data_IF_563674171636
#
_entry.id   IF_563674171636
#
_cell.length_a   1.000
_cell.length_b   1.000
_cell.length_c   1.000
_cell.angle_alpha   90.00
_cell.angle_beta   90.00
_cell.angle_gamma   90.00
#
_symmetry.space_group_name_H-M   'P 1'
#
loop_
_entity.id
_entity.type
_entity.pdbx_description
1 polymer ?
#
# COMPACT_ATOMS: atom_id res chain seq x y z
N UNK A 1 32.54 -46.09 -40.98
CA UNK A 1 32.15 -44.74 -40.87
C UNK A 1 30.87 -44.49 -40.42
N UNK A 2 30.60 -44.61 -38.92
CA UNK A 2 29.22 -44.58 -38.47
C UNK A 2 29.35 -43.08 -38.23
N UNK A 3 28.53 -42.44 -38.72
CA UNK A 3 28.20 -40.72 -38.44
C UNK A 3 26.72 -40.69 -37.86
N UNK A 4 27.38 -40.68 -36.66
CA UNK A 4 25.57 -40.64 -35.49
C UNK A 4 25.70 -38.63 -35.16
N UNK A 5 24.35 -38.78 -36.14
CA UNK A 5 24.13 -36.97 -35.28
C UNK A 5 24.12 -36.88 -34.45
N UNK A 6 24.80 -36.06 -34.01
CA UNK A 6 24.51 -35.82 -32.07
C UNK A 6 23.79 -34.27 -32.47
N UNK A 7 22.13 -34.21 -32.65
CA UNK A 7 21.37 -33.30 -31.90
C UNK A 7 21.77 -32.56 -30.58
N UNK A 8 22.74 -31.55 -30.66
CA UNK A 8 23.11 -30.25 -29.94
C UNK A 8 21.54 -29.64 -29.83
N UNK A 9 20.91 -30.30 -28.53
CA UNK A 9 19.89 -28.91 -28.18
C UNK A 9 20.00 -28.36 -27.48
N UNK A 10 21.33 -27.60 -28.09
CA UNK A 10 21.23 -25.78 -27.08
C UNK A 10 19.51 -25.29 -26.85
N UNK A 11 19.12 -26.29 -25.06
CA UNK A 11 18.13 -25.01 -24.64
C UNK A 11 18.61 -23.71 -24.80
N UNK A 12 18.17 -22.84 -25.42
CA UNK A 12 17.84 -21.64 -25.11
C UNK A 12 17.04 -21.40 -23.96
N UNK A 13 17.89 -21.46 -22.83
CA UNK A 13 17.32 -20.95 -21.63
C UNK A 13 16.60 -19.11 -22.11
N UNK A 14 15.33 -19.10 -22.15
CA UNK A 14 15.64 -17.31 -22.26
C UNK A 14 15.45 -17.35 -20.69
N UNK A 15 16.40 -16.55 -20.30
CA UNK A 15 16.96 -15.87 -18.76
C UNK A 15 15.43 -14.93 -18.75
N UNK A 16 14.36 -15.26 -18.52
CA UNK A 16 13.54 -14.16 -18.54
C UNK A 16 13.98 -13.37 -17.59
N UNK A 17 14.21 -11.55 -18.27
CA UNK A 17 14.75 -10.98 -17.15
C UNK A 17 14.00 -10.22 -16.36
N UNK A 18 13.13 -11.08 -16.01
CA UNK A 18 11.85 -10.74 -14.93
C UNK A 18 12.20 -11.75 -13.46
N UNK A 19 11.76 -10.57 -12.56
CA UNK A 19 11.86 -11.26 -11.16
C UNK A 19 10.11 -11.54 -10.76
N UNK A 20 9.45 -12.04 -10.34
CA UNK A 20 8.27 -12.33 -9.50
C UNK A 20 8.05 -12.94 -8.30
N UNK A 21 7.89 -11.64 -7.59
CA UNK A 21 7.99 -11.75 -5.69
C UNK A 21 6.43 -11.40 -5.15
N UNK A 22 6.33 -12.12 -3.85
CA UNK A 22 5.17 -11.72 -3.35
C UNK A 22 5.63 -11.33 -2.39
N UNK A 23 4.32 -10.01 -2.05
CA UNK A 23 4.32 -9.23 -0.91
C UNK A 23 3.13 -9.83 -0.35
N UNK A 24 3.06 -9.81 1.24
CA UNK A 24 2.63 -10.11 1.82
C UNK A 24 2.17 -9.39 3.68
N UNK A 25 1.79 -8.59 4.09
CA UNK A 25 1.58 -8.08 5.50
C UNK A 25 0.63 -7.63 6.12
N UNK A 26 0.96 -7.85 7.26
CA UNK A 26 -0.32 -7.06 8.38
C UNK A 26 -1.21 -8.74 8.61
N UNK A 27 -0.48 -9.54 9.45
CA UNK A 27 -1.32 -10.81 9.84
C UNK A 27 -1.68 -10.42 10.93
N UNK A 28 -1.41 -9.83 11.99
CA UNK A 28 -2.26 -9.22 13.17
C UNK A 28 -2.95 -10.85 13.41
N UNK A 29 -2.01 -11.96 13.72
CA UNK A 29 -2.27 -13.07 14.66
C UNK A 29 -2.93 -12.80 15.90
N UNK A 30 -4.42 -13.34 16.23
CA UNK A 30 -4.75 -13.49 17.59
C UNK A 30 -5.16 -14.46 17.90
N UNK A 31 -4.02 -15.23 18.71
CA UNK A 31 -3.98 -16.66 19.17
C UNK A 31 -5.33 -17.11 20.30
N UNK A 32 -5.85 -15.75 20.57
CA UNK A 32 -7.23 -16.10 21.64
C UNK A 32 -8.43 -15.68 21.08
N UNK A 33 -8.89 -15.42 19.64
CA UNK A 33 -10.06 -15.79 18.42
C UNK A 33 -10.53 -17.11 18.63
N UNK A 34 -12.20 -16.42 18.99
CA UNK A 34 -12.74 -17.46 19.71
C UNK A 34 -14.20 -17.22 18.84
N UNK A 35 -14.54 -18.31 17.51
CA UNK A 35 -15.92 -18.25 17.04
C UNK A 35 -17.24 -17.95 17.67
N UNK A 36 -16.77 -18.58 19.31
CA UNK A 36 -17.58 -17.96 20.55
C UNK A 36 -17.87 -16.66 20.79
N UNK A 37 -16.70 -16.14 21.17
CA UNK A 37 -16.14 -15.07 21.79
C UNK A 37 -17.03 -13.88 21.02
N UNK A 38 -17.03 -12.53 21.45
CA UNK A 38 -17.65 -11.55 21.28
C UNK A 38 -16.84 -10.24 20.87
N UNK A 39 -17.33 -10.23 19.45
CA UNK A 39 -17.04 -9.31 18.34
C UNK A 39 -16.17 -8.21 18.55
N UNK A 40 -17.56 -7.15 19.63
CA UNK A 40 -16.87 -5.80 20.51
C UNK A 40 -16.02 -5.78 21.57
N UNK A 41 -15.24 -7.28 22.19
CA UNK A 41 -14.38 -7.81 22.92
C UNK A 41 -13.24 -8.50 22.31
N UNK A 42 -12.60 -7.84 21.19
CA UNK A 42 -11.54 -8.33 20.43
C UNK A 42 -11.63 -9.75 19.86
N UNK A 43 -13.22 -10.53 19.71
CA UNK A 43 -13.36 -11.92 19.91
C UNK A 43 -12.97 -12.67 20.51
N UNK A 44 -12.84 -12.64 21.75
CA UNK A 44 -11.89 -13.23 22.64
C UNK A 44 -13.13 -14.28 23.76
N UNK A 45 -13.91 -15.23 24.13
CA UNK A 45 -14.62 -15.48 25.06
C UNK A 45 -14.73 -14.46 26.08
N UNK A 46 -15.71 -13.78 26.62
CA UNK A 46 -16.04 -13.35 27.71
C UNK A 46 -17.27 -14.20 28.94
N UNK A 47 -16.83 -14.22 30.09
CA UNK A 47 -17.27 -15.26 31.53
C UNK A 47 -18.77 -14.92 31.33
N UNK A 48 -19.44 -13.91 30.74
CA UNK A 48 -20.75 -13.08 31.44
C UNK A 48 -21.47 -12.33 30.08
N UNK A 49 -21.27 -12.57 28.78
CA UNK A 49 -21.61 -11.96 27.73
C UNK A 49 -22.92 -12.60 26.99
N UNK A 50 -23.97 -11.50 26.75
CA UNK A 50 -25.14 -12.33 25.69
C UNK A 50 -24.78 -12.64 24.92
N UNK A 51 -24.72 -13.76 24.37
CA UNK A 51 -24.54 -13.75 22.95
C UNK A 51 -25.57 -13.49 21.75
N UNK A 52 -24.66 -12.45 20.62
CA UNK A 52 -25.19 -12.14 19.66
C UNK A 52 -25.34 -12.72 18.14
N UNK A 53 -24.46 -13.21 18.27
CA UNK A 53 -24.21 -14.37 16.72
C UNK A 53 -22.87 -15.12 16.88
N UNK A 54 -22.38 -16.38 16.40
CA UNK A 54 -21.23 -16.69 16.14
C UNK A 54 -20.81 -16.39 15.20
N UNK A 55 -19.16 -16.31 15.45
CA UNK A 55 -18.54 -15.80 14.77
C UNK A 55 -17.88 -16.46 13.92
N UNK A 56 -17.04 -16.27 12.47
CA UNK A 56 -16.83 -17.00 11.36
C UNK A 56 -15.52 -17.75 11.79
N UNK A 57 -14.98 -18.65 11.27
CA UNK A 57 -14.43 -19.72 11.97
C UNK A 57 -12.76 -19.29 11.18
N UNK A 58 -13.02 -18.29 10.24
CA UNK A 58 -11.65 -17.30 9.74
C UNK A 58 -11.58 -16.03 10.38
N UNK A 59 -12.48 -15.54 10.72
CA UNK A 59 -12.60 -14.40 11.21
C UNK A 59 -14.04 -13.75 11.15
N UNK A 60 -13.90 -12.54 11.34
CA UNK A 60 -14.93 -11.25 11.50
C UNK A 60 -14.25 -10.11 11.61
N UNK A 61 -15.07 -9.20 10.45
CA UNK A 61 -14.53 -7.82 10.60
C UNK A 61 -13.69 -6.71 11.73
N UNK A 62 -14.79 -7.41 12.91
CA UNK A 62 -14.38 -6.29 14.40
C UNK A 62 -12.92 -7.15 14.73
N UNK A 63 -12.33 -8.44 14.12
CA UNK A 63 -11.39 -8.98 14.60
C UNK A 63 -9.97 -8.79 14.00
N UNK A 64 -8.86 -9.24 15.07
CA UNK A 64 -7.91 -10.03 14.18
C UNK A 64 -7.66 -11.31 13.56
N UNK A 65 -6.93 -11.97 13.02
CA UNK A 65 -6.85 -12.76 12.29
C UNK A 65 -7.03 -14.19 13.07
N UNK A 66 -7.65 -14.92 13.06
CA UNK A 66 -7.14 -16.20 13.73
C UNK A 66 -5.88 -17.28 13.01
N UNK A 67 -5.57 -18.12 13.62
CA UNK A 67 -4.18 -19.03 12.91
C UNK A 67 -5.20 -19.64 11.75
N UNK A 68 -6.29 -20.23 11.36
CA UNK A 68 -7.38 -20.39 10.16
C UNK A 68 -6.72 -19.47 8.81
N UNK A 69 -7.41 -17.90 9.03
CA UNK A 69 -6.84 -17.44 8.14
C UNK A 69 -5.57 -16.90 7.83
N UNK A 70 -4.39 -16.74 8.82
CA UNK A 70 -2.94 -16.43 8.46
C UNK A 70 -2.69 -17.96 7.80
N UNK A 71 -2.62 -19.10 8.03
CA UNK A 71 -2.60 -20.70 7.43
C UNK A 71 -2.96 -20.27 6.02
N UNK A 72 -4.66 -20.23 5.97
CA UNK A 72 -5.38 -20.78 4.74
C UNK A 72 -4.14 -18.90 3.86
N UNK A 73 -4.22 -17.97 4.08
CA UNK A 73 -3.51 -16.93 3.15
C UNK A 73 -2.46 -17.71 3.19
N UNK A 74 -1.43 -17.84 3.54
CA UNK A 74 -0.21 -18.81 3.15
C UNK A 74 -0.04 -19.63 2.29
N UNK A 75 -1.17 -20.46 2.56
CA UNK A 75 -1.13 -21.76 1.93
C UNK A 75 -2.20 -21.20 0.01
N UNK A 76 -2.98 -20.30 0.11
CA UNK A 76 -3.40 -19.52 -0.90
C UNK A 76 -2.11 -18.51 -1.98
N UNK A 77 -1.56 -18.20 -1.33
CA UNK A 77 -0.01 -17.64 -1.91
C UNK A 77 0.76 -18.01 -2.40
N UNK A 78 1.26 -19.51 -1.66
CA UNK A 78 2.16 -20.43 -2.28
C UNK A 78 1.23 -21.48 -3.71
N UNK A 79 -0.23 -21.30 -3.23
CA UNK A 79 -0.80 -22.14 -4.67
C UNK A 79 -0.79 -21.19 -5.74
N UNK A 80 -0.91 -19.65 -5.87
CA UNK A 80 -0.27 -18.79 -6.20
C UNK A 80 0.58 -18.47 -7.00
N UNK A 81 1.57 -18.32 -6.67
CA UNK A 81 2.45 -18.32 -7.20
C UNK A 81 3.30 -19.41 -6.22
N UNK A 82 3.91 -20.73 -7.15
CA UNK A 82 4.56 -21.69 -6.75
C UNK A 82 5.98 -21.75 -6.07
N UNK A 83 6.88 -20.87 -6.57
CA UNK A 83 7.95 -20.33 -6.73
C UNK A 83 8.68 -19.27 -6.76
N UNK A 84 8.14 -18.47 -6.11
CA UNK A 84 8.43 -16.92 -5.58
C UNK A 84 10.39 -16.97 -5.81
N UNK A 85 10.56 -15.75 -6.65
CA UNK A 85 12.05 -15.16 -6.57
C UNK A 85 12.33 -14.69 -5.44
N UNK A 86 11.27 -14.14 -4.84
CA UNK A 86 11.49 -13.47 -3.16
C UNK A 86 9.96 -13.49 -2.72
N UNK A 87 10.07 -13.36 -1.24
CA UNK A 87 9.06 -13.34 -0.72
C UNK A 87 9.18 -11.80 0.31
N UNK A 88 8.24 -11.14 0.44
CA UNK A 88 8.41 -9.84 0.97
C UNK A 88 7.51 -9.56 2.26
N UNK A 89 7.89 -9.53 3.62
CA UNK A 89 7.27 -9.82 4.51
C UNK A 89 7.22 -8.43 5.66
N UNK A 90 6.07 -7.57 5.47
CA UNK A 90 6.33 -6.37 5.82
C UNK A 90 5.93 -5.80 7.47
N UNK A 91 5.61 -6.77 7.84
CA UNK A 91 5.82 -7.14 9.28
C UNK A 91 3.91 -7.17 9.77
N UNK A 92 3.82 -6.44 11.24
CA UNK A 92 2.76 -6.44 11.94
C UNK A 92 2.10 -7.78 12.22
N UNK A 93 2.54 -8.11 13.32
CA UNK A 93 2.37 -9.45 14.33
C UNK A 93 1.95 -9.70 15.78
N UNK A 94 2.94 -8.40 16.54
CA UNK A 94 2.61 -8.24 17.64
C UNK A 94 2.02 -6.77 18.03
N UNK A 95 1.50 -6.70 19.21
CA UNK A 95 0.67 -5.48 19.49
C UNK A 95 1.76 -4.59 20.18
N UNK A 96 1.47 -3.37 19.65
CA UNK A 96 1.86 -1.44 19.91
C UNK A 96 2.31 -1.81 21.47
N UNK A 97 3.56 -1.47 21.70
CA UNK A 97 4.46 -1.32 22.94
C UNK A 97 4.21 0.15 23.17
N UNK A 98 4.06 0.79 24.37
CA UNK A 98 4.01 2.20 24.47
C UNK A 98 5.38 2.38 25.42
N UNK A 99 6.47 3.26 24.25
CA UNK A 99 7.86 3.71 25.06
C UNK A 99 8.54 4.33 23.76
N UNK A 100 8.65 5.49 23.61
CA UNK A 100 9.01 6.20 22.83
C UNK A 100 10.07 7.73 23.41
N UNK A 101 11.49 7.25 22.97
CA UNK A 101 12.38 8.29 22.99
C UNK A 101 12.08 9.03 22.04
N UNK A 102 12.20 10.50 22.59
CA UNK A 102 12.27 11.27 21.38
C UNK A 102 13.81 11.80 20.86
N UNK A 103 14.43 10.84 20.38
CA UNK A 103 15.73 10.81 19.78
C UNK A 103 15.66 11.31 18.25
N UNK A 104 16.53 12.05 17.73
CA UNK A 104 17.15 13.19 16.54
C UNK A 104 17.10 11.58 15.52
N UNK A 105 17.80 10.68 15.67
CA UNK A 105 17.82 9.27 14.92
C UNK A 105 18.05 7.97 15.65
N UNK A 106 16.86 7.49 15.96
CA UNK A 106 16.65 6.48 16.96
C UNK A 106 17.13 5.31 16.30
N UNK A 107 17.92 4.62 17.29
CA UNK A 107 19.31 3.54 17.02
C UNK A 107 19.78 4.01 16.01
N UNK A 108 20.34 5.18 15.72
CA UNK A 108 20.65 5.38 14.64
C UNK A 108 20.37 4.58 13.12
N UNK A 109 19.32 4.50 12.59
CA UNK A 109 18.90 3.95 11.77
C UNK A 109 18.95 5.00 10.47
N UNK A 110 18.51 6.59 10.53
CA UNK A 110 18.67 7.11 9.38
C UNK A 110 19.99 7.17 8.91
N UNK A 111 21.33 7.50 9.94
CA UNK A 111 22.26 7.31 9.44
C UNK A 111 23.18 5.86 8.78
N UNK A 112 22.82 4.52 9.21
CA UNK A 112 22.83 3.41 8.50
C UNK A 112 22.10 3.25 7.63
N UNK A 113 20.87 3.81 7.32
CA UNK A 113 20.51 3.93 6.58
C UNK A 113 21.24 4.76 4.87
N UNK A 114 21.36 5.88 4.95
CA UNK A 114 22.75 6.82 4.53
C UNK A 114 23.92 6.18 4.10
N UNK A 115 24.10 5.71 5.19
CA UNK A 115 25.41 4.89 4.87
C UNK A 115 25.82 3.24 4.10
N UNK A 116 24.86 2.59 4.20
CA UNK A 116 23.77 1.05 3.37
C UNK A 116 23.69 2.15 1.64
N UNK A 117 23.09 3.10 1.74
CA UNK A 117 22.70 3.69 0.56
C UNK A 117 23.92 4.47 -0.57
N UNK A 118 24.74 4.99 0.62
CA UNK A 118 26.04 5.56 0.06
C UNK A 118 27.39 4.71 -0.49
N UNK A 119 27.34 3.26 -0.31
CA UNK A 119 28.21 2.11 -0.07
C UNK A 119 27.29 1.51 -1.34
N UNK A 120 26.16 1.45 -1.70
CA UNK A 120 25.78 0.96 -3.08
C UNK A 120 25.70 1.48 -4.21
N UNK A 121 25.38 3.05 -4.10
CA UNK A 121 25.45 3.74 -4.96
C UNK A 121 27.40 3.95 -5.66
N UNK A 122 28.10 4.26 -4.50
CA UNK A 122 29.53 3.70 -5.01
C UNK A 122 30.15 2.74 -5.98
N UNK A 123 29.37 1.75 -5.14
CA UNK A 123 29.35 0.34 -6.14
C UNK A 123 29.04 0.13 -7.16
N UNK A 124 27.62 1.03 -7.82
CA UNK A 124 27.02 0.91 -9.27
C UNK A 124 25.73 -0.20 -8.92
N UNK A 125 25.25 -0.14 -7.39
CA UNK A 125 24.46 -1.03 -7.20
C UNK A 125 23.31 -0.31 -7.25
N UNK A 126 22.17 -1.11 -6.85
CA UNK A 126 20.66 -0.39 -6.73
C UNK A 126 19.96 -1.15 -5.22
N UNK A 127 19.45 -0.35 -4.60
CA UNK A 127 18.54 -0.64 -3.61
C UNK A 127 17.09 -0.67 -3.29
N UNK A 128 16.50 -1.48 -2.52
CA UNK A 128 15.40 -1.21 -2.36
C UNK A 128 14.91 -1.38 -1.09
N UNK A 129 13.55 -0.31 -0.78
CA UNK A 129 13.48 0.08 0.79
C UNK A 129 11.89 -0.88 0.93
N UNK A 130 12.50 -1.80 2.47
CA UNK A 130 11.27 -2.59 2.97
C UNK A 130 10.52 -2.36 4.22
N UNK A 131 10.06 -1.71 4.59
CA UNK A 131 9.87 -1.17 6.00
C UNK A 131 8.46 -1.58 6.40
N UNK A 132 7.71 -1.28 7.30
CA UNK A 132 6.04 -1.71 7.53
C UNK A 132 5.45 -0.32 7.34
N UNK A 133 5.51 0.60 8.31
CA UNK A 133 5.34 1.81 8.18
C UNK A 133 5.67 2.53 7.15
N UNK A 134 4.66 3.35 5.91
CA UNK A 134 4.52 4.34 5.01
C UNK A 134 5.34 6.14 5.37
N UNK A 135 6.31 6.36 4.84
CA UNK A 135 5.82 8.32 4.72
C UNK A 135 4.78 8.84 4.21
N UNK A 136 4.44 9.74 4.89
CA UNK A 136 3.43 10.78 4.59
C UNK A 136 1.77 10.40 5.27
N UNK A 137 1.16 10.49 4.51
CA UNK A 137 -0.36 10.56 5.30
C UNK A 137 -1.03 9.21 5.16
N UNK A 138 -2.10 8.94 6.34
CA UNK A 138 -2.75 7.88 5.52
C UNK A 138 -4.26 8.35 4.82
N UNK A 139 -4.20 7.56 3.95
CA UNK A 139 -4.78 7.99 2.57
C UNK A 139 -6.84 8.05 3.20
N UNK A 140 -7.16 7.23 4.00
CA UNK A 140 -8.38 7.17 4.34
C UNK A 140 -9.12 7.70 5.22
N UNK A 141 -8.26 8.65 5.79
CA UNK A 141 -8.47 9.65 7.23
C UNK A 141 -7.53 10.69 6.76
N UNK A 142 -8.51 12.30 6.79
CA UNK A 142 -7.14 12.91 6.47
C UNK A 142 -6.60 13.33 7.94
N UNK A 143 -5.17 14.40 7.37
CA UNK A 143 -4.15 14.34 8.23
C UNK A 143 -3.71 13.29 9.51
N UNK A 144 -4.40 12.29 9.22
CA UNK A 144 -3.43 11.56 10.44
C UNK A 144 -1.89 11.58 9.43
N UNK A 145 -0.88 11.18 10.42
CA UNK A 145 0.57 10.91 9.81
C UNK A 145 1.35 10.25 11.27
N UNK A 146 2.21 8.94 10.63
CA UNK A 146 2.56 7.85 11.71
C UNK A 146 3.88 8.43 11.83
N UNK A 147 4.59 9.24 10.74
CA UNK A 147 6.44 9.84 11.43
C UNK A 147 5.55 10.56 12.56
N UNK A 148 6.89 11.58 13.10
CA UNK A 148 7.26 12.73 13.46
C UNK A 148 6.76 13.34 12.02
N UNK A 149 6.78 15.24 12.06
CA UNK A 149 7.29 15.82 10.77
C UNK A 149 8.75 15.89 10.36
N UNK A 150 9.72 15.57 11.56
CA UNK A 150 10.84 15.51 11.44
C UNK A 150 11.46 14.08 11.05
N UNK A 151 10.99 13.08 11.15
CA UNK A 151 11.22 11.36 10.71
C UNK A 151 10.73 11.25 9.59
N UNK A 152 9.32 12.01 9.32
CA UNK A 152 9.05 11.75 7.55
C UNK A 152 9.71 13.03 7.14
N UNK A 153 10.40 14.08 7.25
CA UNK A 153 11.00 14.70 6.44
C UNK A 153 12.59 13.97 6.10
N UNK A 154 13.30 13.30 6.90
CA UNK A 154 14.53 13.19 6.94
C UNK A 154 14.35 11.66 5.91
N UNK A 155 13.66 11.21 6.22
CA UNK A 155 13.32 9.75 5.20
C UNK A 155 12.94 10.38 4.03
N UNK A 156 12.17 10.77 3.60
CA UNK A 156 11.86 11.75 2.18
C UNK A 156 13.51 11.99 1.39
N UNK A 157 13.90 13.21 2.51
CA UNK A 157 14.89 13.98 2.17
C UNK A 157 16.41 12.48 1.72
N UNK A 158 16.77 11.67 2.76
CA UNK A 158 17.11 10.07 2.02
C UNK A 158 16.81 9.55 0.63
N UNK A 159 15.45 9.01 0.42
CA UNK A 159 14.80 9.17 -1.40
C UNK A 159 15.02 9.77 -2.03
N UNK A 160 15.49 11.48 -1.98
CA UNK A 160 15.73 12.14 -2.61
C UNK A 160 16.89 12.23 -2.86
N UNK A 161 17.72 12.01 -2.11
CA UNK A 161 19.01 12.27 -2.53
C UNK A 161 20.09 11.01 -3.07
N UNK A 162 18.98 9.85 -2.39
CA UNK A 162 19.66 8.45 -3.78
C UNK A 162 18.25 7.91 -4.55
N UNK A 163 17.66 9.35 -5.19
CA UNK A 163 17.15 8.65 -6.03
C UNK A 163 17.19 7.41 -7.74
N UNK A 164 18.56 8.10 -7.76
CA UNK A 164 18.92 6.84 -8.76
C UNK A 164 19.60 5.82 -8.08
N UNK A 165 19.78 5.71 -6.66
CA UNK A 165 20.29 4.10 -6.48
C UNK A 165 18.84 3.29 -5.70
N UNK A 166 18.35 4.03 -5.48
CA UNK A 166 16.83 3.30 -5.23
C UNK A 166 15.92 3.15 -5.63
N UNK A 167 15.25 1.96 -6.05
CA UNK A 167 14.07 1.36 -7.40
C UNK A 167 12.69 0.78 -6.81
N UNK A 168 12.80 0.75 -5.47
CA UNK A 168 11.24 0.33 -4.99
C UNK A 168 10.94 0.49 -3.60
N UNK A 169 10.02 1.17 -3.53
CA UNK A 169 9.63 1.22 -2.09
C UNK A 169 8.23 0.42 -1.64
N UNK A 170 8.54 -0.62 -0.53
CA UNK A 170 7.26 -1.75 -0.41
C UNK A 170 6.77 -1.59 1.32
N UNK A 171 5.89 -0.97 1.82
CA UNK A 171 4.90 -0.84 2.81
C UNK A 171 4.21 -1.55 3.24
N UNK A 172 3.27 -1.73 4.54
CA UNK A 172 1.68 -2.30 4.94
C UNK A 172 1.56 -1.02 5.79
N UNK A 173 0.97 -1.85 7.21
CA UNK A 173 0.59 -1.09 8.16
C UNK A 173 -1.03 0.01 7.85
N UNK A 174 -1.55 0.09 6.74
CA UNK A 174 -2.45 1.00 6.00
C UNK A 174 -3.94 0.16 6.32
N UNK A 175 -3.64 -1.39 5.99
CA UNK A 175 -4.41 -2.33 5.64
C UNK A 175 -5.45 -2.20 4.19
N UNK A 176 -5.15 -0.75 4.29
CA UNK A 176 -5.88 -0.72 2.56
C UNK A 176 -4.90 -0.81 1.29
N UNK A 177 -5.31 -1.00 0.43
CA UNK A 177 -4.57 -0.94 -1.12
C UNK A 177 -4.41 0.50 -1.51
N UNK A 178 -2.88 0.64 -1.68
CA UNK A 178 -2.77 2.06 -1.40
C UNK A 178 -1.20 2.81 -2.18
N UNK A 179 -0.93 4.15 -2.72
CA UNK A 179 0.41 3.95 -3.09
C UNK A 179 0.77 5.49 -2.61
N UNK A 180 1.81 5.78 -2.73
CA UNK A 180 2.47 7.39 -2.59
C UNK A 180 3.16 7.52 -3.55
N UNK A 181 3.12 8.85 -4.17
CA UNK A 181 3.99 9.52 -5.15
C UNK A 181 4.89 10.16 -4.39
N UNK A 182 6.17 9.73 -4.41
CA UNK A 182 7.20 10.45 -3.57
C UNK A 182 8.12 11.09 -5.13
N UNK A 183 7.82 12.77 -4.50
CA UNK A 183 8.59 13.72 -5.20
C UNK A 183 9.95 14.65 -4.33
N UNK A 184 10.47 14.92 -5.87
CA UNK A 184 11.70 15.70 -5.45
C UNK A 184 11.45 17.50 -4.91
N UNK A 185 12.61 17.81 -4.75
CA UNK A 185 12.01 18.98 -4.10
C UNK A 185 12.08 20.33 -5.28
N UNK A 186 12.16 19.97 -6.80
CA UNK A 186 11.02 20.24 -7.30
C UNK A 186 9.88 20.05 -7.85
N UNK A 187 9.34 19.32 -6.93
CA UNK A 187 7.64 19.24 -7.23
C UNK A 187 7.40 17.66 -8.21
N UNK A 188 8.60 17.31 -8.74
CA UNK A 188 8.87 16.41 -9.69
C UNK A 188 8.72 14.71 -8.95
N UNK A 189 7.76 13.94 -9.92
CA UNK A 189 7.72 12.28 -8.89
C UNK A 189 8.52 11.60 -9.57
N UNK A 190 9.80 11.12 -8.47
CA UNK A 190 10.92 10.50 -8.47
C UNK A 190 11.03 8.77 -7.79
N UNK A 191 9.81 8.58 -6.81
CA UNK A 191 9.54 7.13 -6.97
C UNK A 191 8.35 7.03 -6.18
N UNK A 192 7.80 5.89 -6.12
CA UNK A 192 6.42 5.03 -5.76
C UNK A 192 6.31 4.34 -4.41
N UNK A 193 6.14 4.72 -3.59
CA UNK A 193 5.71 3.71 -2.01
C UNK A 193 4.20 2.78 -2.33
N UNK A 194 5.31 1.83 -2.05
CA UNK A 194 3.45 0.94 -2.69
C UNK A 194 3.31 -0.09 -1.21
N UNK A 195 1.79 0.19 -1.06
CA UNK A 195 1.51 0.22 0.56
C UNK A 195 0.56 -1.31 0.49
N UNK A 196 0.80 -2.23 1.16
CA UNK A 196 0.40 -3.43 0.77
C UNK A 196 -1.55 -3.39 1.38
N UNK A 197 -2.36 -4.18 1.30
CA UNK A 197 -3.54 -4.09 1.77
C UNK A 197 -3.07 -5.46 3.32
N UNK A 198 -3.71 -5.80 4.02
CA UNK A 198 -3.71 -6.57 5.15
C UNK A 198 -4.46 -8.27 4.75
N UNK A 199 -3.85 -9.05 5.28
CA UNK A 199 -4.32 -10.14 5.77
C UNK A 199 -5.43 -10.12 6.87
N UNK A 200 -5.07 -9.59 7.66
CA UNK A 200 -6.01 -9.03 8.72
C UNK A 200 -7.57 -8.20 8.03
N UNK A 201 -8.57 -9.09 8.05
CA UNK A 201 -9.58 -8.14 8.09
C UNK A 201 -10.00 -7.36 8.55
N UNK A 202 -9.58 -6.61 9.96
CA UNK A 202 -9.88 -6.22 11.25
C UNK A 202 -10.58 -4.94 11.09
N UNK A 203 -11.88 -4.06 11.16
CA UNK A 203 -12.02 -3.03 11.12
C UNK A 203 -10.96 -2.44 11.71
N UNK A 204 -10.60 -1.30 11.54
CA UNK A 204 -9.82 -0.30 12.27
C UNK A 204 -10.92 0.88 12.80
N UNK A 205 -10.35 1.11 14.71
CA UNK A 205 -11.03 1.93 15.41
C UNK A 205 -11.26 3.19 15.41
N UNK A 206 -9.96 3.84 14.31
CA UNK A 206 -9.96 4.90 13.13
C UNK A 206 -11.60 5.11 12.61
N UNK A 207 -12.81 4.42 12.25
CA UNK A 207 -13.72 4.33 11.56
C UNK A 207 -13.69 3.90 10.20
N UNK A 208 -13.12 3.04 9.76
CA UNK A 208 -12.31 3.25 8.39
C UNK A 208 -12.94 2.49 7.48
N UNK A 209 -13.78 1.17 8.05
CA UNK A 209 -13.95 0.39 7.49
C UNK A 209 -13.30 -0.81 7.44
N UNK A 210 -13.43 -2.15 6.70
CA UNK A 210 -12.44 -3.16 6.92
C UNK A 210 -11.97 -3.46 5.70
N UNK A 211 -10.83 -4.53 5.17
CA UNK A 211 -10.84 -4.60 3.83
C UNK A 211 -11.17 -6.36 3.96
N UNK A 212 -11.03 -6.81 2.93
CA UNK A 212 -10.59 -8.22 2.91
C UNK A 212 -9.39 -8.78 3.36
N UNK A 213 -9.36 -10.22 3.79
CA UNK A 213 -8.18 -10.75 3.10
C UNK A 213 -7.10 -10.79 2.38
N UNK A 214 -5.80 -9.97 1.89
CA UNK A 214 -5.30 -9.87 0.68
C UNK A 214 -3.48 -10.34 0.79
N UNK A 215 -3.19 -10.58 -0.57
CA UNK A 215 -1.80 -10.30 -0.75
C UNK A 215 -1.39 -9.99 -1.98
N UNK A 216 -0.43 -9.41 -2.31
CA UNK A 216 -0.10 -8.87 -3.81
C UNK A 216 1.38 -9.95 -4.38
N UNK A 217 1.28 -10.03 -5.67
CA UNK A 217 2.35 -10.64 -6.07
C UNK A 217 2.88 -9.20 -7.72
N UNK A 218 4.19 -9.24 -7.74
CA UNK A 218 5.16 -8.03 -8.15
C UNK A 218 5.68 -9.01 -9.48
N UNK A 219 5.67 -8.19 -10.64
CA UNK A 219 6.20 -8.50 -11.73
C UNK A 219 7.36 -7.12 -11.93
N UNK A 220 8.64 -7.58 -11.67
CA UNK A 220 9.89 -6.60 -11.94
C UNK A 220 10.67 -7.33 -12.71
N UNK A 221 10.89 -6.11 -14.04
CA UNK A 221 11.83 -6.71 -14.82
C UNK A 221 13.77 -6.11 -14.12
N UNK A 222 14.38 -6.96 -14.43
CA UNK A 222 16.02 -7.12 -13.56
C UNK A 222 16.77 -5.99 -14.17
N UNK A 223 16.50 -5.29 -15.84
CA UNK A 223 16.96 -4.94 -17.07
C UNK A 223 16.61 -3.60 -16.80
N UNK A 224 15.31 -2.94 -16.69
CA UNK A 224 15.05 -1.83 -16.31
C UNK A 224 15.00 -1.34 -15.11
N UNK A 225 15.29 -2.53 -13.91
CA UNK A 225 14.98 -2.39 -12.40
C UNK A 225 13.66 -1.22 -12.37
N UNK A 226 12.37 -1.48 -12.92
CA UNK A 226 11.14 -1.15 -12.71
C UNK A 226 10.38 -1.98 -12.76
N UNK A 227 8.87 -2.19 -11.82
CA UNK A 227 7.67 -2.60 -11.60
C UNK A 227 7.31 -2.70 -12.86
N UNK A 228 6.67 -3.81 -13.67
CA UNK A 228 6.09 -3.62 -14.52
C UNK A 228 4.33 -4.66 -14.12
N UNK A 229 4.22 -5.19 -13.52
CA UNK A 229 3.16 -5.08 -12.66
C UNK A 229 3.08 -5.43 -10.92
N UNK A 230 1.46 -4.85 -11.00
CA UNK A 230 1.01 -5.83 -9.19
C UNK A 230 -0.28 -6.38 -9.43
N UNK A 231 -0.48 -7.40 -8.90
CA UNK A 231 -1.27 -8.51 -8.82
C UNK A 231 -1.86 -8.71 -7.62
N UNK A 232 -3.33 -8.08 -6.96
CA UNK A 232 -4.02 -8.36 -5.56
C UNK A 232 -5.02 -9.07 -5.79
N UNK A 233 -4.63 -9.98 -5.11
CA UNK A 233 -5.73 -11.10 -4.83
C UNK A 233 -5.96 -10.76 -3.48
N UNK A 234 -7.39 -11.33 -3.07
CA UNK A 234 -7.99 -11.50 -2.25
C UNK A 234 -8.87 -12.89 -1.68
N UNK A 235 -9.61 -12.78 -0.76
CA UNK A 235 -10.93 -13.41 -0.41
C UNK A 235 -11.93 -12.74 0.23
N UNK A 236 -13.30 -13.08 -0.09
CA UNK A 236 -14.49 -12.64 0.49
C UNK A 236 -14.61 -13.46 1.56
N UNK A 237 -14.23 -12.64 2.87
CA UNK A 237 -14.47 -12.97 4.09
C UNK A 237 -15.62 -13.28 4.68
N UNK A 238 -16.72 -13.26 4.04
CA UNK A 238 -17.97 -13.12 4.48
C UNK A 238 -18.29 -14.72 4.10
N UNK A 239 -18.27 -15.02 2.61
CA UNK A 239 -17.85 -16.20 1.46
C UNK A 239 -17.30 -17.67 2.09
N UNK A 240 -16.19 -16.89 2.67
CA UNK A 240 -14.77 -18.07 3.12
C UNK A 240 -15.54 -18.54 4.24
N UNK A 241 -16.10 -17.86 5.12
CA UNK A 241 -16.64 -18.50 6.82
C UNK A 241 -18.29 -18.71 5.97
N UNK A 242 -18.91 -18.70 5.42
CA UNK A 242 -20.53 -19.48 5.08
C UNK A 242 -19.46 -20.29 4.09
N UNK A 243 -18.82 -20.99 3.80
CA UNK A 243 -17.72 -22.65 2.85
C UNK A 243 -16.39 -22.20 2.66
N UNK A 244 -15.45 -23.09 3.59
CA UNK A 244 -14.08 -23.11 4.01
C UNK A 244 -13.48 -22.87 2.22
N UNK A 245 -14.70 -23.88 1.31
CA UNK A 245 -13.77 -23.97 -0.03
C UNK A 245 -13.75 -22.85 -0.93
N UNK A 246 -14.12 -21.83 -0.65
CA UNK A 246 -14.29 -20.09 -1.39
C UNK A 246 -13.39 -19.82 -1.58
N UNK A 247 -12.26 -19.98 -3.02
CA UNK A 247 -11.35 -19.55 -3.25
C UNK A 247 -10.69 -18.32 -3.34
N UNK A 248 -9.32 -18.18 -3.22
CA UNK A 248 -8.59 -16.71 -3.39
C UNK A 248 -8.76 -16.48 -4.49
N UNK A 249 -9.08 -15.10 -5.14
CA UNK A 249 -9.08 -14.91 -6.35
C UNK A 249 -8.16 -13.85 -6.97
N UNK A 250 -7.87 -13.42 -7.97
CA UNK A 250 -7.62 -12.54 -8.46
C UNK A 250 -7.76 -10.94 -8.54
N UNK A 251 -8.27 -10.10 -7.50
CA UNK A 251 -8.91 -8.92 -7.61
C UNK A 251 -8.71 -8.38 -8.79
N UNK A 252 -7.55 -7.62 -9.04
CA UNK A 252 -7.33 -7.23 -10.03
C UNK A 252 -5.95 -6.83 -10.58
N UNK A 253 -5.13 -6.52 -11.79
CA UNK A 253 -4.24 -6.21 -12.07
C UNK A 253 -3.94 -4.81 -12.13
N UNK A 254 -3.38 -3.99 -11.66
CA UNK A 254 -2.99 -2.59 -11.68
C UNK A 254 -2.91 -1.97 -12.83
N UNK A 255 -2.38 -2.41 -13.90
CA UNK A 255 -1.87 -2.20 -15.22
C UNK A 255 -3.29 -1.98 -16.00
N UNK A 256 -3.72 -3.44 -15.94
CA UNK A 256 -5.39 -3.70 -16.71
C UNK A 256 -6.70 -2.66 -16.04
N UNK A 257 -6.09 -2.26 -14.67
CA UNK A 257 -7.28 -1.69 -13.64
C UNK A 257 -7.73 -0.23 -13.78
N UNK A 258 -6.40 0.46 -14.27
CA UNK A 258 -5.79 1.80 -14.28
C UNK A 258 -5.68 2.27 -15.79
N UNK A 259 -4.86 1.01 -16.68
CA UNK A 259 -4.69 1.70 -18.43
C UNK A 259 -3.87 2.58 -18.23
N UNK A 260 -2.78 2.23 -17.18
CA UNK A 260 -1.33 2.99 -16.93
C UNK A 260 -0.19 2.53 -18.40
N UNK A 261 0.43 3.59 -18.96
CA UNK A 261 0.67 3.00 -19.83
C UNK A 261 2.55 2.18 -19.45
N UNK A 262 3.24 2.67 -18.27
CA UNK A 262 3.94 2.04 -17.91
C UNK A 262 3.71 2.40 -16.10
N UNK A 263 4.62 2.05 -15.26
CA UNK A 263 4.92 2.18 -13.66
C UNK A 263 6.01 2.76 -13.20
N UNK A 264 6.33 4.04 -13.82
CA UNK A 264 6.94 4.98 -14.06
C UNK A 264 6.32 6.42 -12.80
N UNK A 265 6.96 6.79 -11.58
CA UNK A 265 6.42 7.85 -11.10
C UNK A 265 5.75 9.10 -11.94
N UNK A 266 5.79 9.15 -12.94
CA UNK A 266 4.59 10.29 -13.58
C UNK A 266 3.64 9.88 -14.09
N UNK A 267 3.39 8.29 -14.03
CA UNK A 267 2.35 7.69 -14.96
C UNK A 267 1.36 7.71 -13.65
N UNK A 268 2.10 7.45 -12.51
CA UNK A 268 1.42 7.26 -10.94
C UNK A 268 0.40 8.80 -11.06
N UNK A 269 1.50 9.63 -10.89
CA UNK A 269 0.73 11.10 -10.95
C UNK A 269 0.01 11.50 -11.70
N UNK A 270 0.13 10.88 -13.04
CA UNK A 270 -0.94 11.54 -14.32
C UNK A 270 -2.39 10.65 -13.69
N UNK A 271 -2.05 9.30 -13.17
CA UNK A 271 -3.41 8.47 -12.88
C UNK A 271 -3.98 9.48 -11.25
N UNK A 272 -3.32 9.67 -10.82
CA UNK A 272 -3.97 10.50 -9.26
C UNK A 272 -4.62 11.66 -9.78
N UNK A 273 -4.07 13.02 -10.79
CA UNK A 273 -4.61 13.80 -11.25
C UNK A 273 -6.29 12.93 -11.74
N UNK A 274 -6.07 11.96 -12.82
CA UNK A 274 -7.33 11.21 -13.22
C UNK A 274 -8.34 11.30 -12.06
N UNK A 275 -7.94 11.16 -11.05
CA UNK A 275 -9.06 10.55 -9.74
C UNK A 275 -9.62 12.03 -9.62
N UNK A 276 -9.09 12.72 -9.99
CA UNK A 276 -10.34 14.26 -9.74
C UNK A 276 -10.62 15.22 -10.93
N UNK A 277 -10.72 13.88 -11.85
CA UNK A 277 -11.63 14.52 -13.25
C UNK A 277 -12.27 13.25 -13.13
N UNK A 278 -12.39 12.24 -12.73
CA UNK A 278 -13.39 10.52 -13.14
C UNK A 278 -13.65 10.23 -12.15
N UNK A 279 -14.60 10.38 -11.68
CA UNK A 279 -15.41 9.47 -10.47
C UNK A 279 -15.54 8.25 -10.61
N UNK A 280 -15.71 7.61 -12.21
CA UNK A 280 -15.64 5.88 -11.99
C UNK A 280 -14.09 5.58 -12.03
N UNK A 281 -13.30 6.23 -12.34
CA UNK A 281 -11.86 5.81 -12.20
C UNK A 281 -11.20 6.02 -10.82
N UNK A 282 -11.75 7.09 -9.95
CA UNK A 282 -11.90 7.22 -8.58
C UNK A 282 -12.70 5.99 -7.48
N UNK A 283 -13.73 6.18 -8.34
CA UNK A 283 -14.38 4.47 -7.39
C UNK A 283 -14.10 3.32 -7.84
N UNK A 284 -13.30 2.78 -8.81
CA UNK A 284 -12.35 2.24 -8.77
C UNK A 284 -11.11 1.64 -7.82
N UNK A 285 -10.89 2.57 -7.52
CA UNK A 285 -9.84 2.75 -6.69
C UNK A 285 -10.17 2.70 -5.20
N UNK A 286 -11.00 3.42 -4.88
CA UNK A 286 -12.01 3.15 -3.56
C UNK A 286 -12.32 1.74 -3.24
N UNK A 287 -13.02 1.07 -4.31
CA UNK A 287 -13.53 -0.29 -4.42
C UNK A 287 -12.06 -0.93 -3.70
N UNK A 288 -10.96 -1.16 -4.30
CA UNK A 288 -9.79 -1.68 -4.55
C UNK A 288 -8.94 -1.41 -3.00
N UNK A 289 -8.88 0.00 -3.13
CA UNK A 289 -8.65 0.33 -1.43
C UNK A 289 -9.18 -0.09 -0.22
N UNK A 290 -10.28 -0.71 -0.14
CA UNK A 290 -10.77 -1.48 0.69
C UNK A 290 -10.89 -2.63 0.67
N UNK A 291 -10.48 -3.43 -0.54
CA UNK A 291 -10.11 -4.79 -1.31
C UNK A 291 -11.42 -5.45 -1.30
N UNK A 292 -12.21 -4.68 -2.47
CA UNK A 292 -13.35 -5.02 -2.61
C UNK A 292 -14.83 -4.83 -1.53
N UNK A 293 -14.37 -4.38 -0.33
CA UNK A 293 -15.50 -4.53 0.54
C UNK A 293 -16.37 -3.43 1.02
N UNK A 294 -16.15 -2.13 0.42
CA UNK A 294 -16.97 -0.57 0.21
C UNK A 294 -16.39 0.11 -1.04
N UNK A 295 -16.99 -0.18 -1.88
CA UNK A 295 -16.92 0.85 -3.33
C UNK A 295 -17.14 2.20 -3.05
N UNK A 296 -18.05 2.71 -2.05
CA UNK A 296 -18.46 3.80 -2.05
C UNK A 296 -17.98 5.11 -2.04
N UNK A 297 -18.08 6.53 -2.63
CA UNK A 297 -17.51 7.48 -2.68
C UNK A 297 -17.30 8.59 -1.55
N UNK A 298 -16.47 8.88 -0.82
CA UNK A 298 -16.54 9.76 0.26
C UNK A 298 -16.62 11.30 -0.12
N UNK A 299 -17.35 12.36 0.31
CA UNK A 299 -17.93 13.36 0.29
C UNK A 299 -16.36 14.16 -0.31
N UNK A 300 -16.46 15.75 -0.95
CA UNK A 300 -15.27 16.03 -1.06
C UNK A 300 -14.47 16.87 -0.58
N UNK A 301 -14.47 17.21 0.48
CA UNK A 301 -13.44 17.31 1.29
C UNK A 301 -13.09 16.20 1.55
N UNK A 302 -12.73 14.20 2.13
CA UNK A 302 -11.88 13.36 2.06
C UNK A 302 -11.48 13.21 0.56
N UNK A 303 -12.20 12.96 -0.45
CA UNK A 303 -12.21 12.80 -1.91
C UNK A 303 -10.36 13.71 -1.61
N UNK A 304 -10.76 15.03 -1.67
CA UNK A 304 -9.65 15.79 -1.70
C UNK A 304 -8.33 15.82 -1.31
N UNK A 305 -8.40 15.04 0.38
CA UNK A 305 -7.58 14.62 1.34
C UNK A 305 -6.74 13.72 0.57
N UNK A 306 -7.42 12.55 0.37
CA UNK A 306 -7.14 11.16 -0.44
C UNK A 306 -6.19 11.38 -1.61
N UNK A 307 -6.62 11.96 -2.59
CA UNK A 307 -6.34 12.33 -3.50
C UNK A 307 -4.51 13.01 -3.22
N UNK A 308 -5.08 14.13 -2.61
CA UNK A 308 -3.27 14.94 -1.84
C UNK A 308 -2.70 14.04 -1.11
N UNK A 309 -3.02 13.34 -0.23
CA UNK A 309 -2.22 12.02 0.55
C UNK A 309 -1.31 11.34 -0.30
N UNK A 310 -2.02 10.89 -1.49
CA UNK A 310 -1.44 9.81 -3.03
C UNK A 310 -0.61 10.84 -3.54
N UNK A 311 -0.65 12.14 -3.59
CA UNK A 311 0.27 12.93 -4.63
C UNK A 311 1.40 13.29 -3.62
N UNK A 312 1.48 13.31 -2.63
CA UNK A 312 1.80 14.15 -1.36
C UNK A 312 2.61 13.77 -0.08
N UNK A 313 3.80 12.59 -0.11
CA UNK A 313 3.84 12.30 1.09
C UNK A 313 4.62 13.61 2.26
N UNK A 314 4.98 14.56 1.48
CA UNK A 314 5.62 15.60 1.95
C UNK A 314 4.40 16.34 3.08
N UNK A 315 4.52 16.43 4.41
CA UNK A 315 3.15 16.95 5.18
C UNK A 315 2.63 18.51 4.90
N UNK A 316 3.91 19.24 4.17
CA UNK A 316 3.70 21.44 4.00
C UNK A 316 2.72 20.70 2.52
N UNK A 317 3.76 20.31 1.61
CA UNK A 317 2.55 20.02 0.15
C UNK A 317 1.19 19.32 0.51
N UNK A 318 0.98 18.05 1.65
CA UNK A 318 -0.34 18.04 1.33
C UNK A 318 -1.30 19.14 1.73
N UNK A 319 -0.33 19.78 2.63
CA UNK A 319 -1.28 21.01 3.35
C UNK A 319 -1.41 21.96 2.60
N UNK A 320 -0.89 22.38 1.81
CA UNK A 320 -0.88 23.51 0.48
C UNK A 320 -2.09 22.43 -0.08
N UNK A 321 -2.36 21.65 -0.55
CA UNK A 321 -2.90 20.41 -1.69
C UNK A 321 -4.79 21.00 -1.31
N UNK A 322 -4.53 20.67 0.26
CA UNK A 322 -5.84 20.50 0.94
C UNK A 322 -6.42 21.62 1.08
N UNK A 323 -5.17 23.11 1.05
CA UNK A 323 -5.90 24.39 1.35
C UNK A 323 -6.10 24.83 0.25
N UNK A 324 -5.57 24.58 -1.07
CA UNK A 324 -6.26 24.98 -2.51
C UNK A 324 -7.60 25.22 -3.11
N UNK A 325 -8.24 24.44 -2.12
CA UNK A 325 -9.84 24.34 -2.41
C UNK A 325 -10.09 26.07 -2.35
N UNK A 326 -9.49 26.84 -1.12
CA UNK A 326 -9.74 28.20 -0.86
C UNK A 326 -9.28 29.04 -1.89
N UNK A 327 -8.02 28.59 -2.47
CA UNK A 327 -7.40 29.63 -3.46
C UNK A 327 -8.26 29.79 -4.77
N UNK A 328 -8.91 29.25 -5.18
CA UNK A 328 -10.12 29.40 -6.14
C UNK A 328 -11.14 30.34 -5.81
N UNK A 329 -11.59 30.53 -4.33
CA UNK A 329 -12.50 31.32 -4.15
C UNK A 329 -11.94 32.75 -4.13
N UNK A 330 -11.01 32.88 -3.55
CA UNK A 330 -10.09 34.05 -3.78
C UNK A 330 -9.49 34.79 -5.21
N UNK A 331 -9.53 34.01 -5.93
CA UNK A 331 -9.12 34.11 -7.53
C UNK A 331 -10.06 34.82 -7.85
N UNK A 332 -11.41 34.64 -7.80
CA UNK A 332 -12.53 34.58 -8.13
C UNK A 332 -12.95 36.45 -7.16
N UNK A 333 -12.96 36.51 -5.91
CA UNK A 333 -12.92 37.82 -5.39
C UNK A 333 -12.04 38.85 -6.15
N UNK A 334 -10.34 38.61 -6.79
CA UNK A 334 -9.84 39.63 -7.07
C UNK A 334 -10.15 39.89 -8.69
N UNK A 335 -10.85 38.85 -9.24
CA UNK A 335 -11.47 39.36 -10.60
C UNK A 335 -12.82 40.15 -10.39
N UNK A 336 -13.93 40.40 -9.64
CA UNK A 336 -14.80 41.01 -9.05
C UNK A 336 -14.14 42.21 -8.44
N UNK A 337 -13.09 42.26 -7.73
CA UNK A 337 -12.83 43.82 -7.52
C UNK A 337 -12.08 44.42 -8.73
N UNK A 338 -11.27 43.65 -9.78
CA UNK A 338 -11.08 44.30 -10.78
C UNK A 338 -11.21 44.67 -11.83
N UNK A 339 -12.61 44.10 -11.86
CA UNK A 339 -13.99 44.41 -12.92
C UNK A 339 -14.78 45.80 -12.15
N UNK A 340 -14.88 45.67 -10.77
CA UNK A 340 -15.47 46.96 -10.22
C UNK A 340 -14.44 48.31 -10.70
N UNK A 341 -13.21 48.19 -10.44
CA UNK A 341 -12.46 49.46 -10.64
C UNK A 341 -12.31 49.99 -12.00
N UNK A 342 -12.65 49.38 -13.15
CA UNK A 342 -12.71 49.67 -14.12
C UNK A 342 -14.12 50.00 -14.52
N UNK A 343 -15.03 50.39 -13.81
CA UNK A 343 -16.33 50.94 -13.95
C UNK A 343 -16.63 52.28 -13.22
N UNK A 344 -15.53 52.72 -12.65
CA UNK A 344 -15.45 53.69 -12.16
C UNK A 344 -14.59 54.98 -12.78
#
# INVERSE_FOLDING_TARGET
>A
MDLRLVLHISCLLISTNSLRFLQIADFHYDPDYNSNGVAAQMCHEQKNSTKTKKLGEFGDYLCDSPAKLVENAVQAAAKTLAEPDLLLWTGDNIPHIDEYTEESDPAGQFEFTKKALAQAQSNNQTAHIIAHIPPGLYDRVPNIKWFTDEYNKQFLDIIRAYKDTIKLLIFGHHHGDTFHVIRDSNDSPINVAYISPAVTPWYSGLGLGANNPSFRVFDYNLESKEVTNVYTYNVNLTALNDNPSTPWTLEYSFKDAYGIPDFSPQSFHNLVEGFSKNETLFGTYMLYNTVSTDGSLPNSTIKQAQICSLNHADYDKYSVCISGALSKICSIFSIFFMMMLIML
#
